data_IF_949251367812
#
_entry.id   IF_949251367812
#
_cell.length_a   1.000
_cell.length_b   1.000
_cell.length_c   1.000
_cell.angle_alpha   90.00
_cell.angle_beta   90.00
_cell.angle_gamma   90.00
#
_symmetry.space_group_name_H-M   'P 1'
#
loop_
_entity.id
_entity.type
_entity.pdbx_description
1 polymer ?
#
# COMPACT_ATOMS: atom_id res chain seq x y z
N UNK A 1 2.92 34.93 14.93
CA UNK A 1 3.54 33.82 14.63
C UNK A 1 2.95 33.22 13.42
N UNK A 2 1.98 33.42 12.48
CA UNK A 2 1.91 32.81 11.60
C UNK A 2 2.61 33.04 10.18
N UNK A 3 3.31 34.21 10.18
CA UNK A 3 4.21 35.13 9.30
C UNK A 3 5.83 34.44 9.28
N UNK A 4 6.07 33.37 10.94
CA UNK A 4 7.34 33.05 11.28
C UNK A 4 7.20 31.75 10.90
N UNK A 5 6.09 30.71 10.96
CA UNK A 5 6.46 29.47 9.90
C UNK A 5 6.12 29.23 8.38
N UNK A 6 6.00 30.48 7.61
CA UNK A 6 5.71 30.55 6.36
C UNK A 6 6.88 30.81 5.95
N UNK A 7 7.84 31.08 6.84
CA UNK A 7 9.41 31.59 5.60
C UNK A 7 10.26 30.25 6.14
N UNK A 8 10.05 29.47 6.80
CA UNK A 8 10.94 28.34 7.03
C UNK A 8 10.27 27.30 6.30
N UNK A 9 9.42 27.03 5.73
CA UNK A 9 8.73 26.34 4.58
C UNK A 9 9.22 26.77 3.37
N UNK A 10 8.91 28.27 2.78
CA UNK A 10 10.05 28.70 2.10
C UNK A 10 11.88 28.75 1.67
N UNK A 11 12.04 28.78 3.01
CA UNK A 11 13.73 28.26 3.03
C UNK A 11 13.65 26.70 2.61
N UNK A 12 13.21 26.25 3.53
CA UNK A 12 13.30 24.70 3.13
C UNK A 12 13.32 24.12 1.62
N UNK A 13 12.15 24.63 1.14
CA UNK A 13 11.77 24.23 -0.15
C UNK A 13 12.77 24.91 -0.86
N UNK A 14 13.64 25.82 -0.96
CA UNK A 14 14.72 26.31 -1.42
C UNK A 14 16.33 25.43 -1.83
N UNK A 15 16.08 24.86 -0.57
CA UNK A 15 17.08 23.65 -0.28
C UNK A 15 16.95 22.50 -1.24
N UNK A 16 15.15 21.88 -0.99
CA UNK A 16 14.96 20.79 -1.81
C UNK A 16 15.20 21.54 -3.44
N UNK A 17 15.28 22.60 -4.00
CA UNK A 17 15.54 22.86 -5.40
C UNK A 17 16.60 22.19 -5.89
N UNK A 18 17.96 22.74 -4.87
CA UNK A 18 19.17 22.22 -5.22
C UNK A 18 19.69 20.64 -5.26
N UNK A 19 18.79 19.46 -4.66
CA UNK A 19 19.03 18.57 -4.79
C UNK A 19 18.58 17.89 -6.29
N UNK A 20 19.89 17.75 -6.90
CA UNK A 20 19.65 17.16 -8.28
C UNK A 20 18.40 16.04 -8.51
N UNK A 21 17.68 16.37 -9.47
CA UNK A 21 16.63 15.17 -10.21
C UNK A 21 16.52 13.45 -10.00
N UNK A 22 18.09 13.84 -10.37
CA UNK A 22 18.71 12.12 -10.34
C UNK A 22 18.59 11.71 -8.82
N UNK A 23 18.81 12.55 -7.95
CA UNK A 23 19.09 12.01 -6.50
C UNK A 23 17.60 11.43 -5.80
N UNK A 24 16.67 12.53 -6.02
CA UNK A 24 15.47 12.23 -6.00
C UNK A 24 14.84 11.40 -6.56
N UNK A 25 14.86 10.97 -7.75
CA UNK A 25 14.63 9.43 -8.28
C UNK A 25 15.00 8.17 -8.04
N UNK A 26 16.42 8.23 -7.42
CA UNK A 26 16.76 7.12 -6.38
C UNK A 26 16.72 7.09 -5.12
N UNK A 27 16.29 8.33 -4.43
CA UNK A 27 15.21 7.63 -2.94
C UNK A 27 13.91 7.34 -3.02
N UNK A 28 12.91 8.01 -4.38
CA UNK A 28 11.86 7.67 -4.71
C UNK A 28 12.03 6.22 -5.27
N UNK A 29 12.40 5.65 -5.69
CA UNK A 29 13.27 3.98 -6.33
C UNK A 29 13.15 3.25 -4.99
N UNK A 30 14.08 3.72 -4.11
CA UNK A 30 13.70 3.16 -2.97
C UNK A 30 12.58 2.92 -1.95
N UNK A 31 12.20 4.21 -1.54
CA UNK A 31 10.30 4.31 -1.16
C UNK A 31 9.93 3.18 -2.12
N UNK A 32 9.17 3.37 -2.87
CA UNK A 32 8.68 2.37 -3.29
C UNK A 32 8.99 0.82 -3.55
N UNK A 33 10.50 0.98 -3.41
CA UNK A 33 10.86 -0.69 -3.18
C UNK A 33 10.41 -1.33 -2.12
N UNK A 34 10.69 -0.47 -0.61
CA UNK A 34 10.58 -0.49 0.44
C UNK A 34 8.99 -0.93 0.69
N UNK A 35 8.08 -0.29 0.07
CA UNK A 35 6.43 -0.14 0.22
C UNK A 35 6.29 -1.75 -0.57
N UNK A 36 6.87 -1.99 -1.64
CA UNK A 36 6.43 -2.89 -2.76
C UNK A 36 6.93 -4.12 -1.50
N UNK A 37 8.20 -4.59 -0.63
CA UNK A 37 8.24 -5.56 -0.11
C UNK A 37 7.59 -4.98 1.06
N UNK A 38 6.95 -4.96 1.80
CA UNK A 38 5.82 -4.65 2.80
C UNK A 38 4.87 -5.26 2.26
N UNK A 39 3.98 -4.91 1.34
CA UNK A 39 3.52 -5.43 0.50
C UNK A 39 3.44 -7.09 0.74
N UNK A 40 4.44 -7.48 0.06
CA UNK A 40 4.71 -8.94 -0.16
C UNK A 40 5.22 -9.88 1.32
N UNK A 41 5.71 -8.94 2.27
CA UNK A 41 5.17 -9.40 3.66
C UNK A 41 3.96 -9.79 4.16
N UNK A 42 3.45 -8.98 4.06
CA UNK A 42 1.73 -8.67 4.25
C UNK A 42 1.16 -10.08 3.90
N UNK A 43 1.59 -10.28 2.56
CA UNK A 43 0.93 -11.52 1.87
C UNK A 43 1.15 -13.07 2.59
N UNK A 44 2.63 -12.50 2.31
CA UNK A 44 3.43 -13.97 2.98
C UNK A 44 3.01 -14.61 4.81
N UNK A 45 1.78 -13.73 5.34
CA UNK A 45 1.55 -14.15 6.54
C UNK A 45 0.07 -14.56 6.64
N UNK A 46 -0.57 -14.66 4.80
CA UNK A 46 -1.60 -15.78 4.68
C UNK A 46 -1.40 -16.47 4.30
N UNK A 47 -2.38 -17.51 4.87
CA UNK A 47 -2.37 -18.92 4.25
C UNK A 47 -2.72 -19.67 3.35
N UNK A 48 -2.03 -20.03 2.39
CA UNK A 48 -2.03 -19.93 1.08
C UNK A 48 -1.74 -21.29 1.02
N UNK A 49 -1.90 -22.35 1.41
CA UNK A 49 -2.14 -23.83 1.45
C UNK A 49 -3.85 -24.09 1.26
N UNK A 50 -4.54 -22.57 1.62
CA UNK A 50 -6.22 -23.00 1.28
C UNK A 50 -6.00 -22.03 -0.59
N UNK A 51 -6.38 -22.51 -1.31
CA UNK A 51 -6.49 -22.56 -2.96
C UNK A 51 -7.03 -21.08 -2.94
N UNK A 52 -8.14 -20.57 -2.11
CA UNK A 52 -9.03 -19.55 -1.88
C UNK A 52 -8.46 -18.80 -1.87
N UNK A 53 -7.71 -18.36 -1.25
CA UNK A 53 -6.64 -17.08 -0.63
C UNK A 53 -5.29 -17.12 -1.61
N UNK A 54 -4.82 -17.96 -1.92
CA UNK A 54 -4.51 -17.85 -3.11
C UNK A 54 -4.73 -17.31 -4.77
N UNK A 55 -5.95 -17.95 -4.85
CA UNK A 55 -6.85 -17.23 -5.97
C UNK A 55 -7.16 -15.85 -5.40
N UNK A 56 -7.70 -15.40 -4.68
CA UNK A 56 -8.49 -14.14 -4.30
C UNK A 56 -6.95 -12.86 -4.44
N UNK A 57 -5.83 -13.80 -4.09
CA UNK A 57 -4.56 -12.03 -4.23
C UNK A 57 -4.27 -12.56 -5.97
N UNK A 58 -4.52 -14.12 -6.66
CA UNK A 58 -3.71 -13.78 -7.87
C UNK A 58 -4.68 -12.32 -8.25
N UNK A 59 -5.85 -12.79 -8.29
CA UNK A 59 -6.86 -12.14 -9.35
C UNK A 59 -6.96 -10.60 -8.51
N UNK A 60 -6.53 -10.32 -7.58
CA UNK A 60 -6.27 -9.07 -7.22
C UNK A 60 -5.64 -8.28 -7.32
N UNK A 61 -4.63 -8.73 -7.39
CA UNK A 61 -3.07 -8.13 -8.41
C UNK A 61 -3.54 -8.01 -9.56
N UNK A 62 -3.86 -9.47 -10.20
CA UNK A 62 -3.34 -9.33 -11.72
C UNK A 62 -4.50 -8.72 -12.30
N UNK A 63 -5.57 -7.92 -11.68
CA UNK A 63 -7.10 -7.25 -12.23
C UNK A 63 -6.33 -6.21 -11.70
N UNK A 64 -5.67 -5.49 -10.48
CA UNK A 64 -5.26 -4.17 -10.42
C UNK A 64 -4.15 -3.68 -11.55
N UNK A 65 -3.25 -4.72 -11.81
CA UNK A 65 -2.11 -4.36 -13.13
C UNK A 65 -2.62 -4.48 -14.12
N UNK A 66 -3.32 -5.35 -14.95
CA UNK A 66 -4.19 -4.98 -16.23
C UNK A 66 -4.74 -4.13 -16.28
N UNK A 67 -5.26 -3.64 -15.31
CA UNK A 67 -6.22 -2.42 -15.82
C UNK A 67 -5.40 -1.04 -15.73
N UNK A 68 -4.41 -0.97 -15.25
CA UNK A 68 -3.32 -0.05 -15.04
C UNK A 68 -2.38 -0.30 -16.20
N UNK A 69 -1.90 -1.23 -16.83
CA UNK A 69 -1.52 -1.62 -17.96
C UNK A 69 -2.08 -1.00 -19.04
N UNK A 70 -3.65 -1.79 -19.18
CA UNK A 70 -4.44 -1.16 -20.41
C UNK A 70 -5.66 -0.68 -19.83
N UNK A 71 -5.78 0.65 -20.01
CA UNK A 71 -6.50 1.72 -19.60
C UNK A 71 -7.90 2.01 -20.21
N UNK A 72 -7.82 1.33 -21.57
CA UNK A 72 -8.33 1.54 -22.60
C UNK A 72 -9.29 0.11 -22.86
N UNK A 73 -9.31 -0.73 -21.62
CA UNK A 73 -10.46 -1.60 -21.09
C UNK A 73 -11.82 -0.98 -20.50
N UNK A 74 -11.52 0.05 -19.98
CA UNK A 74 -12.81 0.76 -18.98
C UNK A 74 -13.16 1.90 -19.74
N UNK A 75 -12.65 2.23 -20.54
CA UNK A 75 -13.10 3.97 -21.24
C UNK A 75 -14.64 3.48 -21.80
N UNK A 76 -15.25 2.06 -21.98
CA UNK A 76 -16.28 2.04 -22.31
C UNK A 76 -17.62 2.84 -21.23
N UNK A 77 -16.97 2.91 -20.44
CA UNK A 77 -17.93 3.32 -18.99
C UNK A 77 -17.64 5.10 -18.78
N UNK A 78 -18.49 5.42 -17.89
CA UNK A 78 -18.80 6.93 -18.06
C UNK A 78 -17.55 7.55 -16.91
N UNK A 79 -17.27 8.71 -17.61
CA UNK A 79 -16.04 9.61 -17.23
C UNK A 79 -15.61 9.20 -15.49
N UNK A 80 -16.85 9.54 -15.14
CA UNK A 80 -16.97 9.61 -13.12
C UNK A 80 -16.19 7.77 -12.65
N UNK A 81 -16.66 7.12 -13.59
CA UNK A 81 -16.24 5.58 -13.13
C UNK A 81 -14.69 5.46 -13.82
N UNK A 82 -14.54 5.69 -15.04
CA UNK A 82 -13.42 5.64 -15.87
C UNK A 82 -12.39 6.57 -14.71
N UNK A 83 -12.46 7.32 -14.14
CA UNK A 83 -11.43 7.84 -13.27
C UNK A 83 -10.78 7.52 -12.12
N UNK A 84 -12.70 6.58 -11.12
CA UNK A 84 -11.87 5.70 -10.37
C UNK A 84 -11.35 4.76 -10.60
N UNK A 85 -11.99 3.75 -11.26
CA UNK A 85 -11.22 2.61 -12.47
C UNK A 85 -9.77 2.43 -13.17
N UNK A 86 -10.05 3.56 -13.07
CA UNK A 86 -8.35 4.21 -13.91
C UNK A 86 -7.06 4.07 -12.76
N UNK A 87 -7.61 4.14 -11.20
CA UNK A 87 -6.63 3.77 -10.78
C UNK A 87 -6.74 2.65 -10.06
N UNK A 88 -5.30 1.92 -10.39
CA UNK A 88 -5.06 0.70 -10.21
C UNK A 88 -5.02 0.03 -8.85
N UNK A 89 -4.74 0.91 -7.82
CA UNK A 89 -5.00 0.68 -6.43
C UNK A 89 -6.27 0.66 -6.14
N UNK A 90 -7.03 1.39 -6.91
CA UNK A 90 -8.36 1.08 -6.19
C UNK A 90 -9.09 0.23 -6.91
N UNK A 91 -8.87 -0.23 -7.85
CA UNK A 91 -9.29 -1.69 -8.68
C UNK A 91 -8.87 -3.08 -8.27
N UNK A 92 -7.59 -3.42 -7.52
CA UNK A 92 -6.70 -4.02 -6.21
C UNK A 92 -7.62 -4.50 -5.74
N UNK A 93 -7.58 -2.87 -4.75
CA UNK A 93 -8.33 -3.43 -3.68
C UNK A 93 -9.68 -3.15 -3.53
N UNK A 94 -10.34 -3.33 -4.38
CA UNK A 94 -12.07 -3.49 -4.84
C UNK A 94 -12.42 -4.79 -4.98
N UNK A 95 -11.29 -5.21 -5.59
CA UNK A 95 -11.42 -6.46 -6.44
C UNK A 95 -11.01 -7.67 -5.15
N UNK A 96 -10.20 -6.74 -4.27
CA UNK A 96 -9.30 -8.22 -3.50
C UNK A 96 -10.22 -8.53 -2.16
N UNK A 97 -11.07 -7.06 -1.52
CA UNK A 97 -11.81 -6.94 -0.78
C UNK A 97 -13.44 -7.96 -1.45
N UNK A 98 -14.21 -7.77 -2.62
CA UNK A 98 -15.38 -7.92 -3.42
C UNK A 98 -14.84 -10.06 -3.77
N UNK A 99 -13.51 -10.51 -4.18
CA UNK A 99 -13.03 -11.48 -4.30
C UNK A 99 -13.14 -12.21 -2.44
N UNK A 100 -12.59 -11.64 -1.56
CA UNK A 100 -12.61 -11.94 -0.18
C UNK A 100 -13.83 -12.29 0.40
N UNK A 101 -14.97 -11.59 0.26
CA UNK A 101 -15.99 -11.75 0.66
C UNK A 101 -16.81 -12.74 -0.09
N UNK A 102 -16.67 -13.03 -1.38
CA UNK A 102 -17.31 -14.25 -2.07
C UNK A 102 -16.87 -15.58 -1.62
N UNK A 103 -15.60 -15.44 -1.40
CA UNK A 103 -14.48 -16.89 -1.34
C UNK A 103 -14.55 -17.38 0.24
N UNK A 104 -13.95 -16.37 1.34
CA UNK A 104 -13.46 -16.39 2.73
C UNK A 104 -14.75 -15.72 3.18
N UNK A 105 -15.69 -16.28 3.37
CA UNK A 105 -16.99 -16.71 4.71
C UNK A 105 -16.36 -17.45 6.28
N UNK A 106 -16.40 -16.30 7.25
CA UNK A 106 -15.71 -16.12 8.21
C UNK A 106 -14.58 -17.29 8.95
N UNK A 107 -13.36 -17.25 8.40
CA UNK A 107 -12.44 -17.63 9.84
C UNK A 107 -11.19 -16.46 10.58
N UNK A 108 -11.72 -16.61 11.49
CA UNK A 108 -10.98 -16.00 13.07
C UNK A 108 -9.90 -15.72 12.72
N UNK A 109 -9.43 -14.18 12.70
CA UNK A 109 -8.11 -14.10 12.66
C UNK A 109 -7.27 -14.32 13.52
N UNK A 110 -6.64 -14.44 13.84
CA UNK A 110 -5.98 -15.05 15.36
C UNK A 110 -4.94 -13.57 15.60
N UNK A 111 -5.28 -12.92 17.16
CA UNK A 111 -5.27 -11.64 17.28
C UNK A 111 -3.43 -11.77 17.52
N UNK A 112 -2.37 -10.94 17.42
CA UNK A 112 -1.54 -11.01 17.30
C UNK A 112 -1.52 -10.23 18.88
N UNK A 113 -0.60 -11.11 19.78
CA UNK A 113 -0.10 -10.15 20.44
C UNK A 113 1.15 -9.68 21.01
N UNK A 114 0.69 -8.47 20.86
CA UNK A 114 1.72 -7.75 21.10
C UNK A 114 2.57 -7.99 22.37
N UNK A 115 3.43 -9.29 22.73
CA UNK A 115 4.50 -8.88 23.71
C UNK A 115 5.08 -7.82 24.05
N UNK A 116 4.00 -6.88 24.84
CA UNK A 116 4.55 -5.68 25.28
C UNK A 116 5.54 -5.89 26.73
N UNK A 117 7.20 -6.11 26.00
CA UNK A 117 8.14 -6.16 26.72
C UNK A 117 8.68 -5.09 27.69
N UNK A 118 7.65 -4.28 28.46
CA UNK A 118 7.66 -3.36 29.25
C UNK A 118 7.38 -4.10 30.70
N UNK A 119 8.57 -5.29 31.25
CA UNK A 119 8.46 -5.24 32.59
C UNK A 119 9.56 -5.63 33.14
N UNK A 120 10.54 -5.12 33.96
CA UNK A 120 11.27 -5.72 34.94
C UNK A 120 12.29 -5.96 34.85
N UNK A 121 13.43 -5.02 34.26
CA UNK A 121 14.81 -4.61 35.01
C UNK A 121 15.06 -3.79 36.05
N UNK A 122 13.89 -4.07 37.17
CA UNK A 122 14.38 -3.68 38.04
C UNK A 122 15.52 -4.64 38.90
N UNK A 123 16.37 -4.53 38.50
CA UNK A 123 17.76 -5.49 39.04
C UNK A 123 17.86 -5.09 40.09
N UNK A 124 16.91 -5.00 41.38
CA UNK A 124 17.52 -4.92 42.57
C UNK A 124 18.36 -5.79 42.96
N UNK A 125 19.54 -5.96 43.00
CA UNK A 125 20.86 -6.79 43.63
C UNK A 125 22.06 -6.15 43.52
#
# INVERSE_FOLDING_TARGET
>A
DFLSDSWFTAKIGALATIIPAPVLGGAMLVMFGMVAVQGIRMLQQVDFDNDKNLLVAAISIGLGLGVTVQPHIVQFLPKTIQLLFGSGILMTSLSAVLLNWLFNSPRRTQEMSVDEGLNERDSDK
#
